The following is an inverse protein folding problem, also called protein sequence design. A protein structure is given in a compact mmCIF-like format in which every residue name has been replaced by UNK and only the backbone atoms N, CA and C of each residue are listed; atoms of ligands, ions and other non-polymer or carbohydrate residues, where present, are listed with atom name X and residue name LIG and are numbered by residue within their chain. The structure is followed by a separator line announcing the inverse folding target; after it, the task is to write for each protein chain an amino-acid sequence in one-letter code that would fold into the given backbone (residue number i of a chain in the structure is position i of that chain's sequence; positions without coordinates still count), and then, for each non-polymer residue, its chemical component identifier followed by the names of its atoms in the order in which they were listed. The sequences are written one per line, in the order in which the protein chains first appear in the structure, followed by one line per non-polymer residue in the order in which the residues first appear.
data_IF_231198359704
#
_entry.id   IF_231198359704
#
_cell.length_a   1.000
_cell.length_b   1.000
_cell.length_c   1.000
_cell.angle_alpha   90.00
_cell.angle_beta   90.00
_cell.angle_gamma   90.00
#
_symmetry.space_group_name_H-M   'P 1'
#
loop_
_entity.id
_entity.type
_entity.pdbx_description
1 polymer ?
#
# COMPACT_ATOMS: atom_id res chain seq x y z
N UNK A 1 24.04 2.08 35.45
CA UNK A 1 22.62 1.44 34.25
C UNK A 1 22.55 0.38 34.93
N UNK A 2 20.96 0.11 35.29
CA UNK A 2 20.32 -1.33 35.74
C UNK A 2 21.01 -1.98 35.08
N UNK A 3 21.11 -3.46 35.65
CA UNK A 3 21.66 -4.99 35.84
C UNK A 3 20.61 -5.51 34.10
N UNK A 4 19.33 -5.08 34.32
CA UNK A 4 18.24 -5.64 33.28
C UNK A 4 18.39 -4.49 32.09
N UNK A 5 18.75 -3.27 31.88
CA UNK A 5 19.35 -2.75 31.03
C UNK A 5 19.88 -3.58 30.07
N UNK A 6 21.93 -3.84 30.38
CA UNK A 6 22.45 -4.02 30.15
C UNK A 6 22.26 -5.68 29.18
N UNK A 7 21.52 -6.80 30.57
CA UNK A 7 20.80 -8.03 29.56
C UNK A 7 20.36 -7.76 28.49
N UNK A 8 19.58 -6.67 28.54
CA UNK A 8 18.66 -6.95 27.13
C UNK A 8 19.44 -6.15 25.89
N UNK A 9 20.31 -4.93 26.75
CA UNK A 9 20.59 -4.98 25.13
C UNK A 9 21.57 -5.84 24.83
N UNK A 10 22.27 -6.66 25.33
CA UNK A 10 23.28 -7.85 24.96
C UNK A 10 22.27 -9.13 24.04
N UNK A 11 20.84 -9.03 24.64
CA UNK A 11 19.90 -9.68 23.77
C UNK A 11 19.65 -9.16 22.47
N UNK A 12 19.86 -7.85 22.13
CA UNK A 12 19.30 -7.33 21.28
C UNK A 12 20.39 -7.46 20.51
N UNK A 13 21.34 -7.32 20.74
CA UNK A 13 23.06 -7.13 19.62
C UNK A 13 23.07 -8.24 19.34
N UNK A 14 23.28 -9.58 20.15
CA UNK A 14 23.30 -10.76 19.79
C UNK A 14 23.38 -11.43 18.28
N UNK A 15 23.87 -11.50 17.37
CA UNK A 15 23.46 -11.87 16.27
C UNK A 15 22.51 -13.38 15.92
N UNK A 16 22.99 -14.31 16.98
CA UNK A 16 22.02 -15.47 16.94
C UNK A 16 20.35 -15.28 17.27
N UNK A 17 19.94 -14.36 17.78
CA UNK A 17 18.84 -13.17 17.48
C UNK A 17 18.13 -12.70 16.59
N UNK A 18 19.15 -12.06 15.57
CA UNK A 18 19.15 -11.27 14.57
C UNK A 18 17.85 -11.61 13.64
N UNK A 19 17.44 -12.51 13.37
CA UNK A 19 17.04 -13.05 12.31
C UNK A 19 15.12 -13.27 13.19
N UNK A 20 14.82 -13.21 14.28
CA UNK A 20 13.91 -13.47 15.16
C UNK A 20 13.63 -12.22 15.45
N UNK A 21 14.30 -10.84 15.95
CA UNK A 21 14.38 -10.11 16.11
C UNK A 21 13.73 -8.93 14.76
N UNK A 22 14.28 -9.33 13.59
CA UNK A 22 13.93 -8.73 12.73
C UNK A 22 12.36 -8.90 11.69
N UNK A 23 11.75 -10.43 12.60
CA UNK A 23 10.64 -10.39 12.43
C UNK A 23 9.37 -9.81 13.20
N UNK A 24 9.77 -9.99 14.67
CA UNK A 24 9.17 -8.81 15.92
C UNK A 24 9.55 -7.59 14.68
N UNK A 25 10.59 -6.64 14.64
CA UNK A 25 10.72 -5.34 14.16
C UNK A 25 10.09 -5.46 12.83
N UNK A 26 9.97 -5.71 12.21
CA UNK A 26 9.31 -6.12 11.14
C UNK A 26 7.69 -5.67 10.89
N UNK A 27 7.14 -6.65 11.80
CA UNK A 27 5.48 -6.69 12.32
C UNK A 27 5.40 -5.24 12.63
N UNK A 28 6.41 -4.71 13.89
CA UNK A 28 5.92 -3.69 14.43
C UNK A 28 5.92 -2.33 13.24
N UNK A 29 6.68 -2.65 12.05
CA UNK A 29 6.77 -1.77 11.42
C UNK A 29 5.92 -1.74 10.23
N UNK A 30 5.33 -3.28 9.71
CA UNK A 30 4.23 -2.92 9.31
C UNK A 30 2.84 -2.21 9.62
N UNK A 31 2.41 -2.32 11.36
CA UNK A 31 1.48 -1.86 12.01
C UNK A 31 1.81 -0.44 11.73
N UNK A 32 3.00 -0.45 12.10
CA UNK A 32 2.93 1.40 12.43
C UNK A 32 2.66 1.79 10.54
N UNK A 33 3.30 1.50 9.69
CA UNK A 33 3.23 2.08 8.62
C UNK A 33 1.90 2.02 8.37
N UNK A 34 0.82 0.74 8.88
CA UNK A 34 -0.09 0.74 8.15
C UNK A 34 -1.64 2.15 8.73
N UNK A 35 -1.03 1.97 10.16
CA UNK A 35 -1.93 3.18 10.49
C UNK A 35 -1.52 4.52 10.27
N UNK A 36 -0.06 4.64 9.41
CA UNK A 36 0.13 6.04 9.33
C UNK A 36 -0.43 6.32 8.16
N UNK A 37 -0.53 5.36 7.48
CA UNK A 37 -0.94 5.53 5.84
C UNK A 37 -2.78 5.56 5.64
N UNK A 38 -3.04 4.69 6.25
CA UNK A 38 -4.58 4.12 6.47
C UNK A 38 -5.61 5.17 7.28
N UNK A 39 -5.06 5.68 8.11
CA UNK A 39 -5.69 6.29 9.22
C UNK A 39 -5.91 7.73 8.07
N UNK A 40 -5.03 8.38 7.64
CA UNK A 40 -5.35 9.83 7.38
C UNK A 40 -6.60 9.67 5.67
N UNK A 41 -5.86 8.41 5.32
CA UNK A 41 -6.99 8.65 3.84
C UNK A 41 -8.53 7.87 4.27
N UNK A 42 -8.47 7.31 5.98
CA UNK A 42 -9.95 6.85 5.53
C UNK A 42 -10.70 8.05 6.74
N UNK A 43 -9.99 8.79 7.11
CA UNK A 43 -10.41 10.14 7.96
C UNK A 43 -10.77 10.90 7.12
N UNK A 44 -9.56 11.43 5.71
CA UNK A 44 -10.36 12.20 4.52
C UNK A 44 -11.99 11.73 3.66
N UNK A 45 -11.61 10.18 3.84
CA UNK A 45 -12.80 10.07 2.75
C UNK A 45 -14.21 9.67 3.49
N UNK A 46 -13.96 9.20 4.78
CA UNK A 46 -14.77 9.90 5.85
C UNK A 46 -15.95 11.19 5.63
N UNK A 47 -14.97 12.40 6.20
CA UNK A 47 -15.50 13.53 5.58
C UNK A 47 -15.95 14.04 4.13
N UNK A 48 -15.57 13.59 3.30
CA UNK A 48 -16.05 13.94 1.86
C UNK A 48 -17.33 12.67 1.79
N UNK A 49 -17.09 11.67 2.16
CA UNK A 49 -18.24 10.87 1.29
C UNK A 49 -18.89 9.86 2.53
N UNK A 50 -18.25 9.73 3.64
CA UNK A 50 -18.90 9.26 4.98
C UNK A 50 -20.14 9.34 5.21
N UNK A 51 -21.24 8.50 5.47
CA UNK A 51 -22.53 8.79 5.60
C UNK A 51 -22.46 8.66 6.74
N UNK A 52 -23.64 9.16 7.62
CA UNK A 52 -24.36 8.60 8.94
C UNK A 52 -23.59 9.08 10.51
N UNK A 53 -23.76 9.16 11.99
CA UNK A 53 -23.25 10.00 12.58
C UNK A 53 -21.91 9.91 12.75
N UNK A 54 -21.47 10.97 13.86
CA UNK A 54 -19.66 10.75 13.64
C UNK A 54 -19.48 9.79 14.86
N UNK A 55 -20.33 8.41 15.23
CA UNK A 55 -19.79 7.42 15.93
C UNK A 55 -19.74 6.27 15.22
N UNK A 56 -20.47 6.47 14.17
CA UNK A 56 -20.61 5.49 12.82
C UNK A 56 -18.99 5.44 12.30
N UNK A 57 -18.86 6.62 11.28
CA UNK A 57 -17.69 7.26 11.02
C UNK A 57 -16.15 6.87 11.63
N UNK A 58 -16.20 6.96 13.18
CA UNK A 58 -15.45 6.24 13.72
C UNK A 58 -15.12 5.23 13.77
N UNK A 59 -16.11 4.64 14.37
CA UNK A 59 -15.96 2.96 13.96
C UNK A 59 -15.40 2.69 12.57
N UNK A 60 -16.12 2.84 11.51
CA UNK A 60 -15.83 2.69 10.21
C UNK A 60 -13.64 3.09 10.04
N UNK A 61 -13.32 4.22 10.11
CA UNK A 61 -12.28 4.75 10.45
C UNK A 61 -11.02 3.89 11.25
N UNK A 62 -11.67 3.20 12.17
CA UNK A 62 -10.39 2.44 13.38
C UNK A 62 -10.70 1.00 12.91
N UNK A 63 -12.30 0.47 12.34
CA UNK A 63 -12.22 -0.96 11.73
C UNK A 63 -10.94 -0.69 10.40
N UNK A 64 -11.38 -0.20 9.26
CA UNK A 64 -10.50 -0.03 8.92
C UNK A 64 -9.00 0.27 8.61
N UNK A 65 -8.68 1.09 9.53
CA UNK A 65 -7.26 1.22 9.93
C UNK A 65 -6.27 0.04 10.59
N UNK A 66 -7.63 -0.35 11.46
CA UNK A 66 -7.00 -1.67 12.56
C UNK A 66 -6.90 -2.69 11.25
N UNK A 67 -7.79 -2.98 10.12
CA UNK A 67 -7.32 -4.20 9.57
C UNK A 67 -6.31 -4.10 8.43
N UNK A 68 -6.16 -3.17 7.93
CA UNK A 68 -4.78 -2.75 7.14
C UNK A 68 -3.78 -3.24 8.56
N UNK A 69 -3.69 -2.59 9.29
CA UNK A 69 -2.20 -2.38 10.24
C UNK A 69 -1.71 -3.94 10.55
N UNK A 70 -2.90 -4.38 10.82
CA UNK A 70 -2.88 -5.63 11.17
C UNK A 70 -2.70 -6.85 10.56
N UNK A 71 -3.36 -6.35 9.30
CA UNK A 71 -2.50 -7.92 7.79
C UNK A 71 -1.19 -7.17 7.55
N UNK A 72 -0.59 -5.82 7.30
CA UNK A 72 0.22 -5.52 6.64
C UNK A 72 1.93 -5.65 8.22
N UNK A 73 0.76 -6.61 9.35
CA UNK A 73 1.93 -6.62 10.32
C UNK A 73 1.81 -8.57 10.86
N UNK A 74 0.46 -9.17 10.29
CA UNK A 74 0.82 -10.17 10.05
C UNK A 74 1.57 -10.59 8.69
N UNK A 75 1.31 -10.27 7.36
CA UNK A 75 2.01 -10.53 5.94
C UNK A 75 3.82 -10.53 6.26
N UNK A 76 3.65 -9.52 7.10
CA UNK A 76 5.92 -8.97 7.04
C UNK A 76 5.94 -10.27 7.94
N UNK A 77 5.54 -10.54 9.44
CA UNK A 77 5.38 -11.95 10.42
C UNK A 77 5.94 -13.12 9.14
N UNK A 78 4.73 -13.58 8.59
CA UNK A 78 4.92 -14.51 8.03
C UNK A 78 5.68 -14.81 6.81
N UNK A 79 5.82 -14.00 6.38
CA UNK A 79 7.12 -13.45 4.66
C UNK A 79 8.25 -13.96 5.52
N UNK A 80 8.74 -13.16 6.57
CA UNK A 80 9.68 -13.49 7.42
C UNK A 80 10.07 -14.66 8.21
N UNK A 81 8.96 -15.09 8.51
CA UNK A 81 9.11 -16.50 9.12
C UNK A 81 9.15 -17.84 8.00
N UNK A 82 8.99 -17.42 6.56
CA UNK A 82 9.02 -18.29 5.82
C UNK A 82 10.41 -17.92 4.96
N UNK A 83 10.83 -17.19 5.36
CA UNK A 83 12.14 -17.28 4.69
C UNK A 83 13.47 -17.88 5.64
N UNK A 84 13.14 -17.35 6.89
CA UNK A 84 14.18 -17.85 7.91
C UNK A 84 13.82 -19.23 7.85
N UNK A 85 13.09 -20.11 7.90
CA UNK A 85 12.53 -21.49 7.75
C UNK A 85 12.74 -21.75 6.54
N UNK A 86 13.16 -21.29 5.55
CA UNK A 86 13.49 -21.34 3.68
C UNK A 86 15.21 -21.95 4.10
N UNK A 87 15.73 -20.66 4.56
CA UNK A 87 17.51 -20.43 4.80
C UNK A 87 17.46 -21.39 5.52
N UNK A 88 16.76 -21.55 6.80
CA UNK A 88 17.69 -22.81 7.33
C UNK A 88 17.59 -24.34 6.96
N UNK A 89 16.87 -24.54 5.89
CA UNK A 89 16.12 -25.84 5.39
C UNK A 89 17.39 -25.78 4.01
N UNK A 90 17.58 -24.82 3.77
CA UNK A 90 18.54 -24.28 2.71
C UNK A 90 20.08 -24.30 3.12
N UNK A 91 20.42 -25.05 4.74
CA UNK A 91 21.74 -24.87 4.80
C UNK A 91 22.21 -23.49 5.72
N UNK A 92 21.04 -22.41 5.66
CA UNK A 92 21.59 -21.28 5.92
C UNK A 92 21.90 -20.41 4.94
N UNK A 93 21.47 -20.73 3.57
CA UNK A 93 21.56 -19.94 2.46
C UNK A 93 20.36 -19.13 1.92
N UNK A 94 19.87 -18.12 1.33
CA UNK A 94 18.92 -17.79 0.92
C UNK A 94 18.81 -18.03 -0.76
N UNK A 95 17.60 -18.24 -1.10
CA UNK A 95 17.25 -18.36 -2.65
C UNK A 95 16.70 -17.24 -3.39
N UNK A 96 17.14 -17.25 -4.29
CA UNK A 96 15.92 -16.00 -5.07
C UNK A 96 14.50 -16.69 -5.14
N UNK A 97 13.92 -17.45 -5.27
CA UNK A 97 12.56 -17.98 -5.50
C UNK A 97 12.09 -17.99 -3.90
N UNK A 98 12.61 -18.01 -2.83
CA UNK A 98 12.34 -18.02 -1.20
C UNK A 98 11.61 -17.11 -1.42
N UNK A 99 11.87 -16.06 -1.86
CA UNK A 99 11.22 -14.74 -1.88
C UNK A 99 9.84 -14.70 -2.48
N UNK A 100 9.76 -15.30 -3.83
CA UNK A 100 8.40 -14.91 -4.52
C UNK A 100 7.34 -16.43 -3.81
N UNK A 101 8.04 -17.29 -3.30
CA UNK A 101 7.35 -18.47 -2.51
C UNK A 101 6.87 -17.63 -0.72
N UNK A 102 7.59 -17.37 -0.57
CA UNK A 102 7.36 -16.62 0.41
C UNK A 102 6.05 -15.16 0.63
N UNK A 103 6.42 -14.99 -0.11
CA UNK A 103 5.03 -13.83 -0.73
C UNK A 103 3.82 -14.19 -1.57
N UNK A 104 3.77 -15.49 -2.37
CA UNK A 104 3.00 -16.22 -2.38
C UNK A 104 2.06 -16.65 -1.24
N UNK A 105 2.52 -17.08 -0.29
CA UNK A 105 1.69 -17.93 0.35
C UNK A 105 1.47 -16.49 1.54
N UNK A 106 2.09 -16.05 1.96
CA UNK A 106 2.03 -14.94 2.99
C UNK A 106 0.69 -13.98 2.01
N UNK A 107 0.54 -13.87 0.49
CA UNK A 107 0.03 -13.10 0.06
C UNK A 107 -1.61 -13.80 -0.17
N UNK A 108 -1.87 -14.74 -0.17
CA UNK A 108 -3.00 -15.95 -0.16
C UNK A 108 -3.16 -16.15 1.40
N UNK A 109 -2.37 -15.87 2.61
CA UNK A 109 -3.04 -16.10 3.90
C UNK A 109 -3.78 -15.16 4.07
N UNK A 110 -3.02 -13.89 4.08
CA UNK A 110 -3.33 -12.73 4.42
C UNK A 110 -4.48 -11.18 3.74
N UNK A 111 -3.95 -11.63 2.34
CA UNK A 111 -4.57 -10.85 1.32
C UNK A 111 -6.15 -11.40 0.57
N UNK A 112 -5.72 -13.18 0.70
CA UNK A 112 -6.63 -13.61 -0.29
C UNK A 112 -8.77 -13.50 0.34
N UNK A 113 -8.84 -12.50 1.47
CA UNK A 113 -10.17 -12.51 1.81
C UNK A 113 -10.28 -11.15 1.17
N UNK A 114 -11.95 -11.00 0.54
CA UNK A 114 -12.00 -9.62 -0.53
C UNK A 114 -12.68 -9.28 0.84
N UNK A 115 -12.09 -8.12 1.22
CA UNK A 115 -13.27 -7.16 1.78
C UNK A 115 -12.32 -5.73 0.95
N UNK A 116 -13.19 -4.42 1.12
CA UNK A 116 -12.05 -3.10 0.52
C UNK A 116 -11.04 -2.85 1.25
N UNK A 117 -10.20 -3.21 2.11
CA UNK A 117 -9.09 -3.19 2.65
C UNK A 117 -7.79 -3.41 1.83
N UNK A 118 -8.17 -5.44 1.50
CA UNK A 118 -7.46 -5.77 0.76
C UNK A 118 -7.24 -5.55 -0.67
N UNK A 119 -8.66 -5.60 -1.38
CA UNK A 119 -8.86 -5.06 -2.46
C UNK A 119 -8.20 -3.99 -2.84
N UNK A 120 -8.22 -2.33 -2.11
CA UNK A 120 -7.29 -1.54 -1.94
C UNK A 120 -5.44 -1.99 -2.18
N UNK A 121 -4.96 -3.04 -1.32
CA UNK A 121 -3.94 -3.08 -1.38
C UNK A 121 -3.48 -3.99 -2.93
N UNK A 122 -3.89 -5.53 -3.01
CA UNK A 122 -4.10 -5.74 -3.68
C UNK A 122 -4.01 -5.17 -5.34
N UNK A 123 -4.90 -4.50 -5.68
CA UNK A 123 -5.27 -3.47 -6.27
C UNK A 123 -3.58 -2.51 -6.25
N UNK A 124 -3.09 -1.84 -5.68
CA UNK A 124 -1.94 -1.25 -5.54
C UNK A 124 -0.66 -1.73 -5.87
N UNK A 125 -0.36 -3.41 -5.38
CA UNK A 125 0.56 -4.07 -5.82
C UNK A 125 0.24 -4.66 -7.15
N UNK A 126 -0.74 -4.59 -8.06
CA UNK A 126 -1.03 -5.11 -9.13
C UNK A 126 -0.80 -3.97 -10.21
N UNK A 127 -1.15 -2.97 -9.66
CA UNK A 127 -0.46 -1.80 -10.12
C UNK A 127 0.96 -1.18 -10.55
N UNK A 128 1.89 -1.68 -9.02
CA UNK A 128 2.77 -1.54 -9.36
C UNK A 128 3.79 -2.45 -9.73
N UNK A 129 3.14 -3.94 -9.85
CA UNK A 129 3.73 -5.28 -10.78
C UNK A 129 3.75 -4.58 -11.89
N UNK A 130 2.47 -4.45 -12.62
CA UNK A 130 2.55 -3.76 -13.78
C UNK A 130 3.36 -3.00 -14.54
N UNK A 131 3.67 -1.82 -13.60
CA UNK A 131 4.43 -0.47 -14.07
C UNK A 131 5.65 -0.85 -13.96
N UNK A 132 6.24 -2.51 -13.45
CA UNK A 132 7.59 -2.63 -13.34
C UNK A 132 8.20 -3.09 -14.74
N UNK A 133 7.30 -3.53 -15.28
CA UNK A 133 7.49 -3.90 -16.82
C UNK A 133 7.92 -2.91 -17.74
N UNK A 134 7.54 -1.64 -17.72
CA UNK A 134 7.58 -0.28 -18.36
C UNK A 134 9.19 -0.23 -18.35
N UNK A 135 9.55 0.50 -19.23
CA UNK A 135 11.14 0.07 -19.46
C UNK A 135 11.74 1.41 -18.90
N UNK A 136 12.49 1.28 -18.38
CA UNK A 136 13.67 2.06 -17.39
C UNK A 136 14.15 3.46 -18.16
N UNK A 137 14.05 4.34 -17.32
CA UNK A 137 14.96 5.71 -18.12
C UNK A 137 16.58 5.36 -17.98
N UNK A 138 17.55 5.97 -18.89
CA UNK A 138 19.07 5.81 -18.84
C UNK A 138 19.25 6.67 -17.83
N UNK A 139 18.54 7.52 -17.40
CA UNK A 139 19.15 8.74 -16.66
C UNK A 139 18.80 8.62 -14.84
N UNK A 140 19.89 8.53 -14.23
CA UNK A 140 19.69 8.29 -13.01
C UNK A 140 18.41 9.47 -12.00
N UNK A 141 17.67 8.91 -11.32
CA UNK A 141 17.14 10.00 -10.71
C UNK A 141 17.50 10.82 -10.05
N UNK A 142 17.07 12.05 -10.16
CA UNK A 142 17.53 13.20 -9.11
C UNK A 142 17.12 13.02 -7.75
N UNK A 143 17.98 12.10 -6.94
CA UNK A 143 17.48 12.61 -5.41
C UNK A 143 18.38 13.67 -5.09
N UNK A 144 17.60 14.57 -4.09
CA UNK A 144 18.17 15.39 -2.99
C UNK A 144 19.34 14.98 -2.02
N UNK A 145 19.93 15.28 -1.85
CA UNK A 145 21.12 14.30 -0.65
C UNK A 145 20.66 14.01 0.71
N UNK A 146 19.40 14.79 0.62
CA UNK A 146 19.09 14.36 2.26
C UNK A 146 17.83 13.27 1.73
N UNK A 147 17.53 13.10 0.59
CA UNK A 147 16.44 11.75 0.64
C UNK A 147 16.93 10.50 1.20
N UNK A 148 16.03 9.95 1.86
CA UNK A 148 16.12 8.31 2.14
C UNK A 148 16.65 7.53 1.09
N UNK A 149 16.29 7.57 -0.26
CA UNK A 149 16.47 7.05 -1.49
C UNK A 149 18.30 7.57 -2.30
N UNK A 150 19.11 8.59 -1.43
CA UNK A 150 20.42 8.80 -1.65
C UNK A 150 20.79 7.91 -0.95
N UNK A 151 20.71 7.44 0.48
CA UNK A 151 21.68 6.06 1.22
C UNK A 151 21.02 5.10 1.07
N UNK A 152 20.01 4.45 0.13
CA UNK A 152 19.26 2.69 -0.29
C UNK A 152 20.41 2.32 -0.94
N UNK A 153 20.65 1.49 -0.61
CA UNK A 153 21.50 0.24 -1.55
C UNK A 153 21.17 0.35 -2.97
N UNK A 154 19.54 -0.09 -3.16
CA UNK A 154 19.08 -0.22 -4.18
C UNK A 154 18.13 1.08 -4.72
N UNK A 155 19.15 1.51 -5.96
CA UNK A 155 18.16 3.13 -6.29
C UNK A 155 16.96 2.80 -7.50
N UNK A 156 16.00 3.36 -6.95
CA UNK A 156 15.03 2.85 -8.24
C UNK A 156 14.91 3.91 -8.97
N UNK A 157 15.43 3.17 -9.98
CA UNK A 157 15.20 4.09 -11.59
C UNK A 157 14.00 4.29 -11.92
N UNK A 158 13.64 5.13 -12.96
CA UNK A 158 12.12 5.79 -13.31
C UNK A 158 11.98 5.26 -14.33
N UNK A 159 10.53 5.27 -14.58
CA UNK A 159 9.89 4.63 -15.81
C UNK A 159 10.52 5.83 -17.10
N UNK A 160 11.07 5.57 -18.23
CA UNK A 160 10.91 5.93 -19.33
C UNK A 160 9.81 7.33 -19.50
N UNK A 161 10.22 8.06 -19.79
CA UNK A 161 9.30 9.10 -20.11
C UNK A 161 7.88 9.29 -21.26
N UNK A 162 8.72 8.52 -22.19
CA UNK A 162 8.20 7.95 -23.35
C UNK A 162 6.92 6.73 -23.20
N UNK A 163 7.62 5.89 -22.56
CA UNK A 163 6.59 4.49 -21.85
C UNK A 163 5.75 4.94 -21.53
N UNK A 164 5.83 5.40 -20.33
CA UNK A 164 4.98 6.22 -19.05
C UNK A 164 4.00 7.28 -20.00
N UNK A 165 4.12 7.93 -21.18
CA UNK A 165 3.24 9.09 -21.50
C UNK A 165 2.15 8.04 -22.31
N UNK A 166 3.11 6.84 -22.90
CA UNK A 166 1.87 5.78 -24.30
C UNK A 166 0.67 5.16 -22.67
N UNK A 167 1.53 4.60 -21.70
CA UNK A 167 0.93 4.16 -20.62
C UNK A 167 -0.11 4.62 -20.22
N UNK A 168 0.10 5.88 -19.71
CA UNK A 168 -0.86 7.26 -18.92
C UNK A 168 -1.88 7.59 -20.23
N UNK A 169 -1.80 7.70 -21.32
CA UNK A 169 -2.75 7.93 -22.43
C UNK A 169 -3.74 6.59 -22.45
N UNK A 170 -3.40 5.29 -22.57
CA UNK A 170 -4.13 4.16 -22.76
C UNK A 170 -4.63 4.00 -21.19
N UNK A 171 -3.99 3.96 -20.05
CA UNK A 171 -5.12 3.96 -18.37
C UNK A 171 -6.14 5.05 -18.66
N UNK A 172 -5.77 5.99 -19.04
CA UNK A 172 -6.63 7.61 -19.19
C UNK A 172 -7.87 6.78 -20.00
N UNK A 173 -7.64 7.05 -20.74
CA UNK A 173 -8.78 6.27 -22.55
C UNK A 173 -10.05 5.48 -21.90
N UNK A 174 -8.78 4.04 -21.60
CA UNK A 174 -9.49 2.79 -20.94
C UNK A 174 -10.09 3.18 -19.99
N UNK A 175 -10.04 3.72 -18.78
CA UNK A 175 -10.94 4.12 -17.45
C UNK A 175 -12.40 5.08 -18.16
N UNK A 176 -11.52 6.32 -18.67
CA UNK A 176 -12.76 7.04 -19.32
C UNK A 176 -13.66 6.12 -20.32
N UNK A 177 -13.58 5.36 -20.82
CA UNK A 177 -14.07 4.14 -21.91
C UNK A 177 -15.19 3.55 -20.78
N UNK A 178 -14.42 3.00 -19.55
CA UNK A 178 -15.54 2.08 -18.71
C UNK A 178 -16.02 3.07 -17.86
N UNK A 179 -16.03 3.96 -17.31
CA UNK A 179 -16.65 4.83 -16.50
C UNK A 179 -18.31 5.32 -17.25
N UNK A 180 -18.08 5.19 -18.86
CA UNK A 180 -19.09 5.40 -19.77
C UNK A 180 -19.79 4.45 -20.14
N UNK A 181 -19.42 3.29 -20.35
CA UNK A 181 -19.79 2.44 -20.59
C UNK A 181 -19.97 0.61 -20.13
N UNK A 182 -19.34 0.76 -19.18
CA UNK A 182 -19.55 -0.30 -17.89
C UNK A 182 -18.56 -0.09 -16.61
N UNK A 183 -19.80 1.00 -16.20
CA UNK A 183 -19.31 1.61 -15.04
C UNK A 183 -19.04 0.89 -13.57
N UNK A 184 -19.98 -0.60 -13.76
CA UNK A 184 -20.40 -1.70 -12.61
C UNK A 184 -19.16 -2.39 -12.78
N UNK A 185 -18.14 -2.20 -13.45
CA UNK A 185 -16.94 -2.82 -13.05
C UNK A 185 -15.93 -2.62 -12.44
N UNK A 186 -15.88 -1.19 -12.40
CA UNK A 186 -15.27 -0.16 -11.66
C UNK A 186 -14.99 -0.52 -10.60
N UNK A 187 -14.04 -0.20 -9.42
CA UNK A 187 -13.93 -0.07 -7.94
C UNK A 187 -14.69 1.07 -7.25
N UNK A 188 -15.67 1.03 -6.57
CA UNK A 188 -16.52 1.79 -6.29
C UNK A 188 -16.33 3.75 -5.30
N UNK A 189 -14.77 3.13 -4.59
CA UNK A 189 -14.27 4.46 -4.59
C UNK A 189 -13.83 5.17 -5.72
N UNK A 190 -13.50 4.84 -6.65
CA UNK A 190 -12.88 5.55 -8.03
C UNK A 190 -14.09 5.79 -8.84
N UNK A 191 -15.51 5.16 -8.93
CA UNK A 191 -16.86 5.23 -9.28
C UNK A 191 -17.04 6.19 -8.93
N UNK A 192 -16.98 6.66 -7.64
CA UNK A 192 -17.99 7.48 -6.58
C UNK A 192 -16.97 9.15 -7.19
N UNK A 193 -15.62 9.29 -7.21
CA UNK A 193 -15.05 10.15 -8.01
C UNK A 193 -15.00 10.50 -8.79
N UNK A 194 -14.93 9.57 -10.24
CA UNK A 194 -15.63 10.08 -11.56
C UNK A 194 -16.76 10.63 -11.31
N UNK A 195 -18.24 10.10 -10.86
CA UNK A 195 -19.02 10.31 -10.51
C UNK A 195 -19.25 11.72 -10.22
N UNK A 196 -18.26 11.90 -8.86
CA UNK A 196 -18.32 13.67 -8.64
C UNK A 196 -17.65 14.65 -9.59
N UNK A 197 -16.98 13.86 -10.37
CA UNK A 197 -16.17 15.02 -10.85
C UNK A 197 -16.53 15.12 -12.20
N UNK A 198 -17.22 14.39 -13.03
CA UNK A 198 -17.86 14.18 -14.07
C UNK A 198 -19.13 14.30 -14.43
N UNK A 199 -20.01 13.86 -13.87
CA UNK A 199 -21.80 13.54 -13.79
C UNK A 199 -22.08 14.45 -13.06
N UNK A 200 -21.69 15.03 -11.86
CA UNK A 200 -22.22 15.89 -10.53
C UNK A 200 -22.16 17.59 -11.40
N UNK A 201 -21.15 17.39 -12.29
CA UNK A 201 -20.55 18.58 -12.76
C UNK A 201 -21.61 18.80 -14.17
N UNK A 202 -22.59 18.23 -14.42
CA UNK A 202 -22.98 18.65 -15.55
C UNK A 202 -24.37 19.09 -15.11
N UNK A 203 -24.72 18.95 -13.88
CA UNK A 203 -26.05 19.54 -13.41
C UNK A 203 -25.91 20.33 -12.33
N UNK A 204 -26.63 21.80 -12.49
CA UNK A 204 -26.59 22.93 -11.69
C UNK A 204 -27.82 23.49 -11.70
N UNK A 205 -28.15 24.34 -10.62
CA UNK A 205 -29.98 25.52 -10.91
C UNK A 205 -29.35 26.87 -10.53
N UNK A 206 -28.06 27.20 -10.00
CA UNK A 206 -28.01 28.87 -9.44
C UNK A 206 -26.47 29.07 -9.44
N UNK A 207 -26.07 29.94 -8.69
CA UNK A 207 -24.77 30.38 -8.91
C UNK A 207 -23.68 29.63 -7.38
N UNK A 208 -24.85 29.11 -6.62
CA UNK A 208 -24.25 28.45 -5.30
C UNK A 208 -24.15 27.07 -5.62
N UNK A 209 -24.98 26.65 -6.30
CA UNK A 209 -24.76 24.94 -7.30
C UNK A 209 -23.88 24.84 -8.34
N UNK A 210 -23.52 25.78 -9.37
CA UNK A 210 -22.40 25.67 -9.79
C UNK A 210 -20.76 25.95 -9.16
N UNK A 211 -20.61 26.85 -8.39
CA UNK A 211 -19.34 26.88 -7.53
C UNK A 211 -19.20 26.36 -5.99
N UNK A 212 -20.18 26.18 -5.37
CA UNK A 212 -19.72 25.93 -4.52
C UNK A 212 -20.35 24.40 -3.30
N UNK A 213 -21.48 24.13 -3.71
CA UNK A 213 -22.27 22.64 -3.53
C UNK A 213 -23.19 22.11 -4.64
N UNK A 214 -22.26 20.97 -4.65
CA UNK A 214 -23.46 19.49 -5.80
C UNK A 214 -24.76 19.94 -5.49
N UNK A 215 -25.37 20.14 -6.74
CA UNK A 215 -27.11 19.96 -6.51
C UNK A 215 -27.75 18.36 -6.22
#
# INVERSE_FOLDING_TARGET
MSTSLALINEIITNPAYHDYLAILKGARNGFVYGVKVRFPHALVMSILFGRGDWKARARVIYRATRQHAVNLAKFVSIYKTLLLVQKKLNGGKERESDTFIAGLIGGYLIFGERNAVNEQIVLYVVARVVASFIPRSSSSYHTSPESALAKATVRPVPPDSRYFTVCAALAWGAIMYLFRERGETIQPGLFNSMTYLYRNSDVWKDLRTLFWHNT
#
